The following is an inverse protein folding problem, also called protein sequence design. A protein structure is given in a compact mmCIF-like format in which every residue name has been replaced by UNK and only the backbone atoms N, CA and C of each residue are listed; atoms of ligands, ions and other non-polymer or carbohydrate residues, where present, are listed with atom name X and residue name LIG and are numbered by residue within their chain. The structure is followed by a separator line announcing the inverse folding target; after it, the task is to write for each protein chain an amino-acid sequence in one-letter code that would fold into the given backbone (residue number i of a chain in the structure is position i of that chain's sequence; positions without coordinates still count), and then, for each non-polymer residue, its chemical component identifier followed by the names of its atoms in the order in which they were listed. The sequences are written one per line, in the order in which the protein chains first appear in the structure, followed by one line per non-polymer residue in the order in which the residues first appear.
data_IF_365022855333
#
_entry.id   IF_365022855333
#
_cell.length_a   1.000
_cell.length_b   1.000
_cell.length_c   1.000
_cell.angle_alpha   90.00
_cell.angle_beta   90.00
_cell.angle_gamma   90.00
#
_symmetry.space_group_name_H-M   'P 1'
#
loop_
_entity.id
_entity.type
_entity.pdbx_description
1 polymer ?
#
# COMPACT_ATOMS: atom_id res chain seq x y z
N UNK A 1 -10.89 28.30 -3.50
CA UNK A 1 -11.41 27.78 -2.50
C UNK A 1 -10.43 26.48 -2.03
N UNK A 2 -9.87 25.65 -3.33
CA UNK A 2 -9.87 24.12 -3.37
C UNK A 2 -8.54 24.05 -2.92
N UNK A 3 -7.63 24.83 -1.84
CA UNK A 3 -6.06 24.35 -2.45
C UNK A 3 -5.82 23.97 -1.20
N UNK A 4 -7.14 22.94 -0.38
CA UNK A 4 -6.35 22.53 1.23
C UNK A 4 -6.37 21.16 0.86
N UNK A 5 -6.81 20.24 -0.11
CA UNK A 5 -6.15 19.12 -0.22
C UNK A 5 -4.75 18.21 -1.01
N UNK A 6 -4.07 18.28 -0.16
CA UNK A 6 -2.84 17.93 -0.68
C UNK A 6 -2.56 16.37 -0.82
N UNK A 7 -2.01 15.83 -2.20
CA UNK A 7 -2.07 15.03 -2.42
C UNK A 7 -1.53 13.80 -1.49
N UNK A 8 -0.62 13.68 -0.72
CA UNK A 8 0.03 13.11 0.23
C UNK A 8 -0.85 12.38 1.48
N UNK A 9 -2.19 13.01 1.36
CA UNK A 9 -3.43 12.82 2.26
C UNK A 9 -4.08 11.51 1.65
N UNK A 10 -3.94 11.34 0.49
CA UNK A 10 -5.19 10.20 -0.34
C UNK A 10 -4.37 8.77 0.71
N UNK A 11 -3.07 8.24 0.15
CA UNK A 11 -2.41 7.55 0.68
C UNK A 11 -2.11 7.26 2.40
N UNK A 12 -2.21 8.59 3.11
CA UNK A 12 -2.65 8.46 4.62
C UNK A 12 -3.89 7.67 4.68
N UNK A 13 -5.20 8.51 4.11
CA UNK A 13 -6.31 8.13 4.12
C UNK A 13 -6.39 6.64 4.09
N UNK A 14 -6.00 6.21 3.21
CA UNK A 14 -6.44 4.83 2.71
C UNK A 14 -5.59 4.14 4.11
N UNK A 15 -4.22 4.40 4.67
CA UNK A 15 -3.69 3.62 5.48
C UNK A 15 -4.51 3.33 6.54
N UNK A 16 -4.82 4.60 6.97
CA UNK A 16 -5.78 4.61 7.88
C UNK A 16 -7.29 4.04 8.13
N UNK A 17 -7.70 3.99 7.25
CA UNK A 17 -8.90 3.25 7.14
C UNK A 17 -8.33 1.82 7.19
N UNK A 18 -7.61 1.27 5.99
CA UNK A 18 -6.84 -0.42 6.44
C UNK A 18 -6.59 -0.44 7.72
N UNK A 19 -6.07 0.33 8.37
CA UNK A 19 -5.40 0.10 9.76
C UNK A 19 -6.38 0.16 10.59
N UNK A 20 -7.39 1.36 10.54
CA UNK A 20 -8.44 0.92 11.22
C UNK A 20 -9.32 -0.06 11.16
N UNK A 21 -9.65 -0.48 10.38
CA UNK A 21 -10.58 -1.86 9.74
C UNK A 21 -9.98 -3.35 10.61
N UNK A 22 -8.13 -3.57 10.39
CA UNK A 22 -7.39 -4.50 10.94
C UNK A 22 -8.05 -4.08 12.53
N UNK A 23 -7.52 -3.19 12.93
CA UNK A 23 -7.62 -3.04 14.74
C UNK A 23 -9.20 -2.92 15.05
N UNK A 24 -10.04 -3.05 13.91
CA UNK A 24 -11.32 -3.40 14.62
C UNK A 24 -11.79 -4.56 14.75
N UNK A 25 -11.11 -5.29 13.59
CA UNK A 25 -11.67 -6.87 13.89
C UNK A 25 -10.74 -7.35 14.69
N UNK A 26 -9.34 -6.77 14.97
CA UNK A 26 -8.64 -7.16 15.97
C UNK A 26 -9.32 -7.34 17.74
N UNK A 27 -9.89 -5.95 17.81
CA UNK A 27 -10.44 -5.65 19.11
C UNK A 27 -11.76 -6.33 19.16
N UNK A 28 -12.78 -6.51 17.90
CA UNK A 28 -13.72 -7.95 18.20
C UNK A 28 -13.40 -9.15 18.76
N UNK A 29 -12.39 -9.41 17.94
CA UNK A 29 -11.55 -11.01 18.65
C UNK A 29 -11.09 -10.74 20.21
N UNK A 30 -10.72 -9.62 20.48
CA UNK A 30 -10.06 -9.43 22.19
C UNK A 30 -11.07 -9.30 22.86
N UNK A 31 -12.15 -8.65 22.67
CA UNK A 31 -13.02 -7.95 23.13
C UNK A 31 -14.45 -9.33 23.57
N UNK A 32 -14.62 -9.87 22.42
CA UNK A 32 -15.21 -11.08 21.97
C UNK A 32 -14.66 -12.32 21.72
N UNK A 33 -14.03 -12.87 22.92
CA UNK A 33 -12.56 -13.90 22.43
C UNK A 33 -14.09 -15.62 22.32
N UNK A 34 -13.53 -16.43 21.27
CA UNK A 34 -14.23 -17.59 21.09
C UNK A 34 -14.61 -17.89 22.92
N UNK A 35 -15.66 -18.92 22.93
CA UNK A 35 -16.00 -19.27 24.15
C UNK A 35 -15.37 -20.40 24.46
N UNK A 36 -14.64 -20.66 25.54
CA UNK A 36 -14.07 -21.75 26.37
C UNK A 36 -15.20 -22.25 27.18
N UNK A 37 -15.75 -23.47 26.49
CA UNK A 37 -16.58 -24.49 27.01
C UNK A 37 -17.00 -24.82 28.56
N UNK A 38 -15.19 -24.75 29.27
CA UNK A 38 -15.04 -25.35 30.61
C UNK A 38 -15.16 -24.46 31.68
N UNK A 39 -15.36 -22.71 31.13
CA UNK A 39 -15.20 -21.82 32.19
C UNK A 39 -15.99 -20.48 32.24
N UNK A 40 -16.83 -20.80 31.33
CA UNK A 40 -18.28 -19.69 30.92
C UNK A 40 -19.42 -19.22 32.13
N UNK A 41 -19.28 -18.30 32.66
CA UNK A 41 -19.96 -17.65 33.43
C UNK A 41 -21.30 -16.56 32.01
N UNK A 42 -20.61 -16.68 30.97
CA UNK A 42 -20.80 -15.64 29.79
C UNK A 42 -21.45 -16.42 28.63
N UNK A 43 -22.65 -15.58 28.53
CA UNK A 43 -23.68 -16.41 27.34
C UNK A 43 -22.91 -17.14 26.10
N UNK A 44 -22.60 -18.10 25.62
CA UNK A 44 -21.80 -18.67 24.66
C UNK A 44 -22.17 -18.06 23.76
N UNK A 45 -21.24 -17.22 23.30
CA UNK A 45 -20.85 -16.98 21.33
C UNK A 45 -20.16 -18.12 20.76
N UNK A 46 -20.77 -18.45 19.92
CA UNK A 46 -20.24 -19.62 18.53
C UNK A 46 -18.57 -19.77 18.46
N UNK A 47 -17.64 -20.88 18.79
CA UNK A 47 -16.57 -20.10 18.05
C UNK A 47 -16.65 -19.48 16.89
N UNK A 48 -15.26 -18.51 16.57
CA UNK A 48 -15.44 -18.55 15.05
C UNK A 48 -15.47 -19.45 14.28
N UNK A 49 -16.26 -19.68 13.27
CA UNK A 49 -16.12 -20.27 12.56
C UNK A 49 -14.76 -20.67 12.08
N UNK A 50 -14.06 -21.89 12.21
CA UNK A 50 -13.17 -22.18 12.10
C UNK A 50 -12.70 -22.61 10.21
N UNK A 51 -11.71 -22.40 9.15
CA UNK A 51 -11.57 -23.16 8.00
C UNK A 51 -11.28 -24.28 7.99
N UNK A 52 -10.95 -24.73 9.39
CA UNK A 52 -10.77 -26.29 10.49
C UNK A 52 -11.49 -26.36 10.85
N UNK A 53 -12.24 -27.79 11.12
CA UNK A 53 -12.97 -28.18 12.22
C UNK A 53 -12.12 -28.29 13.34
N UNK A 54 -10.88 -27.86 13.68
CA UNK A 54 -9.70 -28.02 14.28
C UNK A 54 -10.16 -26.11 15.51
N UNK A 55 -10.13 -26.62 16.67
CA UNK A 55 -10.04 -25.01 17.63
C UNK A 55 -8.83 -24.27 17.15
N UNK A 56 -8.43 -22.70 16.99
CA UNK A 56 -7.45 -22.39 16.27
C UNK A 56 -7.61 -21.31 17.54
N UNK A 57 -6.23 -21.37 18.26
CA UNK A 57 -5.95 -20.01 19.52
C UNK A 57 -6.69 -18.51 18.78
N UNK A 58 -5.58 -18.30 17.54
CA UNK A 58 -5.59 -17.26 16.57
C UNK A 58 -6.70 -17.55 15.46
N UNK A 59 -7.51 -16.37 15.37
CA UNK A 59 -8.22 -16.52 13.86
C UNK A 59 -7.71 -15.62 12.83
N UNK A 60 -7.96 -16.10 11.32
CA UNK A 60 -7.70 -15.09 10.25
C UNK A 60 -8.92 -13.85 10.61
N UNK A 61 -8.09 -13.02 9.29
CA UNK A 61 -8.80 -11.70 9.50
C UNK A 61 -9.72 -11.89 8.68
N UNK A 62 -9.66 -13.20 7.87
CA UNK A 62 -11.10 -13.22 6.95
C UNK A 62 -12.07 -13.90 7.73
N UNK A 63 -11.80 -14.59 8.91
CA UNK A 63 -12.62 -15.51 9.45
C UNK A 63 -13.35 -14.56 10.85
N UNK A 64 -12.52 -13.79 11.10
CA UNK A 64 -13.40 -12.28 11.80
C UNK A 64 -14.27 -11.29 10.58
N UNK A 65 -13.78 -10.75 9.97
CA UNK A 65 -14.42 -10.62 8.59
C UNK A 65 -15.59 -10.83 7.88
N UNK A 66 -15.83 -12.38 7.97
CA UNK A 66 -16.84 -13.15 7.76
C UNK A 66 -18.02 -13.15 8.80
N UNK A 67 -17.76 -12.65 9.88
CA UNK A 67 -18.92 -12.67 11.04
C UNK A 67 -19.84 -11.67 10.38
N UNK A 68 -20.81 -11.66 11.55
CA UNK A 68 -22.16 -10.95 10.80
C UNK A 68 -22.21 -9.47 11.22
N UNK A 69 -21.67 -9.07 12.53
CA UNK A 69 -21.39 -8.02 12.96
C UNK A 69 -20.24 -7.42 12.56
N UNK A 70 -18.80 -8.06 11.97
CA UNK A 70 -17.74 -7.64 11.38
C UNK A 70 -17.24 -7.32 9.70
N UNK A 71 -18.33 -8.16 9.00
CA UNK A 71 -18.45 -7.96 7.65
C UNK A 71 -18.80 -6.67 6.82
N UNK A 72 -19.92 -6.08 7.78
CA UNK A 72 -20.05 -4.78 6.91
C UNK A 72 -18.89 -4.00 7.01
N UNK A 73 -17.99 -3.60 8.48
CA UNK A 73 -17.29 -3.28 8.31
C UNK A 73 -16.36 -3.25 7.62
N UNK A 74 -15.75 -4.71 7.39
CA UNK A 74 -14.63 -5.25 6.78
C UNK A 74 -15.03 -5.20 5.07
N UNK A 75 -16.04 -4.98 4.68
CA UNK A 75 -16.29 -4.61 3.12
C UNK A 75 -16.01 -3.20 3.17
N UNK A 76 -16.95 -2.73 4.06
CA UNK A 76 -16.28 -0.92 3.63
C UNK A 76 -15.39 -1.05 3.91
N UNK A 77 -14.26 -0.91 4.57
CA UNK A 77 -12.86 -0.85 4.89
C UNK A 77 -12.37 -0.67 3.68
N UNK A 78 -12.41 -2.47 3.14
CA UNK A 78 -11.72 -2.94 1.93
C UNK A 78 -12.52 -1.73 0.89
N UNK A 79 -13.29 -2.04 0.55
CA UNK A 79 -13.89 -0.78 -0.55
C UNK A 79 -13.49 0.52 -0.55
N UNK A 80 -13.17 1.00 0.52
CA UNK A 80 -12.47 2.35 0.97
C UNK A 80 -11.24 2.63 0.68
N UNK A 81 -10.64 1.63 1.33
CA UNK A 81 -8.88 1.49 1.07
C UNK A 81 -8.72 1.45 -0.59
N UNK A 82 -9.20 0.26 -1.42
CA UNK A 82 -9.02 -0.15 -2.28
C UNK A 82 -9.41 1.22 -3.12
N UNK A 83 -10.51 2.26 -3.22
CA UNK A 83 -10.74 3.52 -3.58
C UNK A 83 -9.80 4.65 -3.75
N UNK A 84 -9.73 4.85 -2.42
CA UNK A 84 -8.21 5.67 -2.36
C UNK A 84 -6.64 5.17 -2.94
N UNK A 85 -6.40 4.15 -2.65
CA UNK A 85 -5.42 3.59 -3.32
C UNK A 85 -5.42 3.66 -4.87
N UNK A 86 -6.09 3.62 -5.99
CA UNK A 86 -6.77 3.73 -6.53
C UNK A 86 -6.64 5.16 -7.31
N UNK A 87 -7.21 5.53 -6.24
CA UNK A 87 -6.82 7.43 -6.61
C UNK A 87 -5.82 8.04 -6.14
N UNK A 88 -4.92 7.28 -5.78
CA UNK A 88 -3.01 6.99 -5.56
C UNK A 88 -2.76 7.25 -7.02
N UNK A 89 -2.86 6.22 -7.64
CA UNK A 89 -2.10 6.37 -9.14
C UNK A 89 -2.53 7.26 -10.29
N UNK A 90 -4.29 7.26 -9.65
CA UNK A 90 -4.85 9.02 -11.06
C UNK A 90 -3.94 9.99 -10.53
N UNK A 91 -3.94 10.33 -9.19
CA UNK A 91 -3.21 11.60 -9.03
C UNK A 91 -1.82 11.56 -9.29
N UNK A 92 -0.67 10.30 -9.07
CA UNK A 92 0.79 9.94 -9.57
C UNK A 92 0.57 10.57 -10.58
N UNK A 93 -0.62 9.89 -12.04
CA UNK A 93 -0.73 10.08 -13.57
C UNK A 93 -0.64 11.52 -13.65
N UNK A 94 -1.91 12.19 -13.02
CA UNK A 94 -2.06 13.74 -12.93
C UNK A 94 -1.19 14.63 -13.01
N UNK A 95 -0.11 14.62 -11.75
CA UNK A 95 0.78 14.94 -11.01
C UNK A 95 2.06 14.70 -12.49
N UNK A 96 2.74 13.55 -12.67
CA UNK A 96 3.21 13.61 -13.77
C UNK A 96 3.13 14.17 -15.39
N UNK A 97 1.65 14.45 -15.62
CA UNK A 97 1.26 15.12 -17.05
C UNK A 97 0.97 16.69 -16.16
N UNK A 98 1.12 16.99 -15.17
CA UNK A 98 1.02 18.87 -14.98
C UNK A 98 2.68 18.83 -14.76
N UNK A 99 3.37 18.02 -15.13
CA UNK A 99 4.81 18.19 -14.21
C UNK A 99 5.46 18.55 -13.27
N UNK A 100 4.54 18.37 -12.43
CA UNK A 100 4.60 18.42 -10.42
C UNK A 100 5.95 17.40 -9.88
N UNK A 101 5.40 15.91 -10.82
CA UNK A 101 6.12 14.70 -10.55
C UNK A 101 7.35 14.41 -12.13
N UNK A 102 8.28 14.13 -11.64
CA UNK A 102 9.16 13.08 -12.82
C UNK A 102 8.47 12.64 -13.84
N UNK A 103 8.39 12.89 -15.37
CA UNK A 103 7.72 12.56 -16.95
C UNK A 103 8.71 11.31 -17.04
N UNK A 104 7.56 10.68 -17.06
CA UNK A 104 8.08 9.31 -18.31
C UNK A 104 8.51 9.68 -19.86
N UNK A 105 9.47 9.79 -19.98
CA UNK A 105 9.95 10.09 -21.22
C UNK A 105 10.29 9.06 -21.91
N UNK A 106 10.69 7.58 -21.49
CA UNK A 106 10.52 6.67 -22.15
C UNK A 106 9.31 5.95 -22.89
N UNK A 107 9.01 4.97 -23.39
CA UNK A 107 8.01 4.43 -24.03
C UNK A 107 8.15 3.10 -22.75
N UNK A 108 8.99 2.47 -22.61
CA UNK A 108 8.94 1.76 -21.86
C UNK A 108 8.55 1.63 -20.35
N UNK A 109 8.80 2.83 -20.31
CA UNK A 109 8.50 4.15 -19.08
C UNK A 109 7.04 3.81 -18.84
N UNK A 110 6.56 4.58 -19.76
CA UNK A 110 5.21 4.53 -19.69
C UNK A 110 4.13 2.73 -19.81
N UNK A 111 4.93 2.07 -20.84
CA UNK A 111 4.34 0.68 -20.57
C UNK A 111 4.49 -0.14 -19.18
N UNK A 112 5.28 0.43 -18.51
CA UNK A 112 5.30 0.14 -17.08
C UNK A 112 4.96 0.00 -16.47
N UNK A 113 4.52 1.60 -16.43
CA UNK A 113 3.89 2.07 -15.30
C UNK A 113 2.32 1.81 -16.13
N UNK A 114 1.96 1.62 -17.29
CA UNK A 114 0.19 1.15 -17.53
C UNK A 114 -0.24 0.00 -16.85
N UNK A 115 1.09 -1.11 -17.12
CA UNK A 115 0.84 -2.83 -16.54
C UNK A 115 0.63 -2.69 -14.85
N UNK A 116 1.65 -1.61 -14.03
CA UNK A 116 1.54 -1.30 -12.97
C UNK A 116 0.03 -0.91 -12.25
N UNK A 117 -0.85 -0.24 -13.62
CA UNK A 117 -2.09 0.61 -12.89
C UNK A 117 -2.80 -0.84 -12.56
N UNK A 118 -2.47 -1.81 -14.07
CA UNK A 118 -3.46 -2.77 -14.51
C UNK A 118 -3.71 -3.90 -13.17
N UNK A 119 -2.63 -4.22 -13.06
CA UNK A 119 -2.10 -5.39 -11.93
C UNK A 119 -2.35 -4.51 -10.53
N UNK A 120 -2.64 -3.42 -10.22
CA UNK A 120 -3.01 -2.72 -8.82
C UNK A 120 -4.87 -2.77 -9.16
N UNK A 121 -5.42 -2.64 -10.06
CA UNK A 121 -6.94 -2.66 -10.53
C UNK A 121 -7.20 -3.89 -10.42
N UNK A 122 -6.45 -4.97 -10.60
CA UNK A 122 -6.83 -6.43 -10.60
C UNK A 122 -6.76 -7.01 -8.96
N UNK A 123 -5.77 -6.53 -8.03
CA UNK A 123 -5.40 -6.62 -6.94
C UNK A 123 -7.02 -5.52 -6.37
N UNK A 124 -7.03 -4.55 -6.04
CA UNK A 124 -8.07 -4.25 -5.88
C UNK A 124 -9.30 -5.08 -5.94
N UNK A 125 -9.95 -5.67 -6.96
CA UNK A 125 -11.01 -6.29 -7.38
C UNK A 125 -10.51 -7.12 -6.32
N UNK A 126 -9.78 -7.82 -6.13
CA UNK A 126 -8.76 -9.03 -5.55
C UNK A 126 -9.50 -8.87 -3.79
N UNK A 127 -9.13 -7.61 -3.70
CA UNK A 127 -9.30 -7.66 -2.22
C UNK A 127 -10.73 -6.93 -1.78
N UNK A 128 -11.52 -5.95 -2.44
CA UNK A 128 -12.82 -6.38 -2.61
C UNK A 128 -13.73 -7.01 -2.89
N UNK A 129 -13.32 -7.88 -3.40
CA UNK A 129 -14.23 -9.02 -3.85
C UNK A 129 -14.24 -10.18 -2.65
N UNK A 130 -12.70 -10.14 -2.14
CA UNK A 130 -12.94 -11.52 -1.06
C UNK A 130 -13.70 -10.84 0.20
N UNK A 131 -13.35 -9.73 0.57
CA UNK A 131 -14.63 -9.21 1.24
C UNK A 131 -15.94 -9.05 1.51
N UNK A 132 -16.64 -9.62 0.39
CA UNK A 132 -17.88 -9.24 -0.44
C UNK A 132 -18.24 -11.21 -0.04
N UNK A 133 -17.49 -11.97 -1.10
CA UNK A 133 -17.61 -13.13 -0.99
C UNK A 133 -16.72 -14.14 0.42
N UNK A 134 -17.36 -14.11 1.63
CA UNK A 134 -16.83 -14.45 3.15
C UNK A 134 -16.45 -15.94 2.19
N UNK A 135 -15.45 -16.19 3.48
CA UNK A 135 -14.84 -17.70 3.44
C UNK A 135 -15.49 -18.96 3.87
N UNK A 136 -16.42 -18.57 4.41
CA UNK A 136 -17.60 -20.01 4.93
C UNK A 136 -18.47 -20.43 3.69
N UNK A 137 -19.20 -19.02 3.22
CA UNK A 137 -20.05 -19.76 2.21
C UNK A 137 -19.47 -19.35 0.78
N UNK A 138 -18.61 -19.11 0.49
CA UNK A 138 -17.72 -18.67 -1.10
C UNK A 138 -16.52 -19.42 -0.89
N UNK A 139 -15.79 -19.89 0.22
CA UNK A 139 -14.47 -20.50 0.61
C UNK A 139 -13.32 -20.74 -0.99
N UNK A 140 -13.99 -21.01 -2.18
CA UNK A 140 -13.26 -21.43 -3.19
C UNK A 140 -13.35 -19.66 -3.96
N UNK A 141 -14.22 -19.16 -4.31
CA UNK A 141 -14.00 -18.14 -4.98
C UNK A 141 -13.08 -16.76 -4.08
N UNK A 142 -13.27 -16.98 -2.35
CA UNK A 142 -12.52 -16.30 -1.37
C UNK A 142 -11.15 -16.81 -1.23
N UNK A 143 -10.58 -17.77 -1.87
CA UNK A 143 -9.01 -18.43 -1.82
C UNK A 143 -8.39 -17.47 -3.05
N UNK A 144 -9.51 -17.81 -4.10
CA UNK A 144 -9.16 -17.16 -5.40
C UNK A 144 -8.89 -15.67 -5.62
N UNK A 145 -10.45 -14.94 -4.97
CA UNK A 145 -9.77 -13.39 -4.36
C UNK A 145 -8.81 -12.84 -3.63
N UNK A 146 -8.18 -13.65 -2.44
CA UNK A 146 -6.97 -13.50 -2.04
C UNK A 146 -6.02 -13.80 -2.37
N UNK A 147 -5.74 -14.81 -3.53
CA UNK A 147 -4.44 -14.80 -4.20
C UNK A 147 -4.68 -13.52 -5.70
N UNK A 148 -5.54 -13.24 -5.88
CA UNK A 148 -5.97 -12.00 -6.92
C UNK A 148 -5.14 -10.51 -6.03
N UNK A 149 -5.80 -10.55 -4.98
CA UNK A 149 -5.34 -9.45 -4.28
C UNK A 149 -4.06 -9.40 -3.87
N UNK A 150 -3.14 -10.27 -3.63
CA UNK A 150 -1.79 -10.50 -2.77
C UNK A 150 -0.92 -10.81 -4.30
N UNK A 151 -1.27 -11.04 -5.70
CA UNK A 151 -0.50 -11.25 -7.18
C UNK A 151 -0.58 -9.86 -8.09
N UNK A 152 -1.59 -9.36 -7.66
CA UNK A 152 -2.08 -8.43 -8.41
C UNK A 152 -1.18 -7.14 -7.79
N UNK A 153 -1.42 -6.90 -6.32
CA UNK A 153 -0.45 -5.62 -5.73
C UNK A 153 0.92 -6.05 -6.07
N UNK A 154 1.29 -7.18 -5.68
CA UNK A 154 2.85 -7.82 -5.96
C UNK A 154 3.46 -7.43 -6.97
N UNK A 155 2.75 -7.60 -8.27
CA UNK A 155 3.21 -7.76 -9.83
C UNK A 155 2.98 -5.96 -9.89
N UNK A 156 2.20 -5.10 -9.29
CA UNK A 156 2.34 -3.77 -9.69
C UNK A 156 3.24 -3.24 -8.82
N UNK A 157 3.64 -3.67 -7.79
CA UNK A 157 4.35 -2.71 -7.09
C UNK A 157 6.39 -2.93 -7.55
N UNK A 158 6.28 -4.23 -8.41
CA UNK A 158 7.31 -4.72 -9.22
C UNK A 158 7.56 -3.90 -9.68
N UNK A 159 6.49 -3.59 -11.01
CA UNK A 159 6.47 -2.43 -12.08
C UNK A 159 6.49 -1.34 -11.78
N UNK A 160 6.23 -0.90 -10.67
CA UNK A 160 6.55 0.55 -9.77
C UNK A 160 8.10 0.89 -10.03
N UNK A 161 8.63 -0.67 -9.00
CA UNK A 161 10.24 -0.47 -8.90
C UNK A 161 10.75 -0.27 -9.99
N UNK A 162 9.86 -0.58 -10.98
CA UNK A 162 10.80 -0.92 -12.27
C UNK A 162 10.91 0.60 -13.03
N UNK A 163 9.48 1.25 -12.70
CA UNK A 163 9.25 2.78 -13.13
C UNK A 163 10.15 3.94 -12.75
N UNK A 164 10.49 3.66 -11.11
CA UNK A 164 10.84 4.34 -10.17
C UNK A 164 12.54 4.11 -10.21
N UNK A 165 13.13 3.29 -10.68
CA UNK A 165 14.45 2.73 -10.49
C UNK A 165 15.02 3.47 -11.68
N UNK A 166 14.38 3.00 -12.75
CA UNK A 166 14.77 3.67 -14.31
C UNK A 166 14.96 5.39 -14.14
N UNK A 167 13.42 5.78 -13.89
CA UNK A 167 13.35 6.79 -13.35
C UNK A 167 14.85 7.90 -12.48
N UNK A 168 15.40 6.75 -11.41
CA UNK A 168 16.04 7.41 -10.30
C UNK A 168 17.10 7.22 -10.71
N UNK A 169 17.61 6.45 -11.56
CA UNK A 169 19.19 6.20 -12.28
C UNK A 169 19.06 7.60 -13.54
N UNK A 170 18.24 7.93 -13.82
CA UNK A 170 18.39 8.96 -15.08
C UNK A 170 18.23 11.05 -14.20
N UNK A 171 17.46 10.82 -13.22
CA UNK A 171 17.45 11.83 -12.23
C UNK A 171 18.13 12.03 -11.05
N UNK A 172 19.37 10.85 -11.12
CA UNK A 172 19.94 10.51 -9.59
C UNK A 172 20.55 11.83 -8.92
N UNK A 173 20.55 12.90 -9.33
CA UNK A 173 21.63 14.04 -9.37
C UNK A 173 20.68 14.90 -8.56
N UNK A 174 19.35 14.70 -9.22
CA UNK A 174 18.20 15.55 -8.88
C UNK A 174 17.13 15.31 -7.79
N UNK A 175 17.24 14.30 -8.14
CA UNK A 175 16.11 13.74 -7.03
C UNK A 175 16.48 12.20 -6.34
N UNK A 176 16.88 12.24 -5.69
CA UNK A 176 17.34 11.39 -4.84
C UNK A 176 15.88 10.19 -4.28
N UNK A 177 14.69 11.16 -3.78
CA UNK A 177 13.43 10.35 -3.19
C UNK A 177 13.10 8.83 -4.55
N UNK A 178 13.04 9.31 -5.93
CA UNK A 178 12.79 8.26 -6.65
C UNK A 178 13.23 6.95 -6.35
N UNK A 179 14.59 7.49 -6.31
CA UNK A 179 15.59 5.94 -5.61
C UNK A 179 14.97 5.32 -4.49
N UNK A 180 14.68 6.26 -3.34
CA UNK A 180 14.14 5.76 -2.06
C UNK A 180 12.99 5.46 -2.14
N UNK A 181 12.01 5.56 -3.11
CA UNK A 181 10.78 5.10 -3.20
C UNK A 181 10.97 3.74 -3.79
N UNK A 182 11.78 3.43 -5.12
CA UNK A 182 12.07 2.32 -5.66
C UNK A 182 12.60 1.07 -4.57
N UNK A 183 13.92 1.62 -3.98
CA UNK A 183 13.80 0.63 -2.73
C UNK A 183 13.16 0.51 -1.80
N UNK A 184 12.37 1.25 -1.42
CA UNK A 184 10.71 0.75 -0.38
C UNK A 184 9.91 0.22 -0.68
N UNK A 185 9.95 0.27 -1.98
CA UNK A 185 8.89 -0.59 -2.80
C UNK A 185 9.86 -2.15 -3.17
N UNK A 186 10.63 -2.19 -3.45
CA UNK A 186 11.47 -3.62 -3.40
C UNK A 186 11.14 -4.51 -1.88
N UNK A 187 11.88 -3.88 -0.86
CA UNK A 187 11.30 -3.80 0.11
C UNK A 187 10.21 -4.94 0.53
N UNK A 188 8.97 -4.13 0.08
CA UNK A 188 7.89 -4.69 0.11
C UNK A 188 7.17 -5.89 -0.62
N UNK A 189 8.02 -5.70 -1.82
CA UNK A 189 7.58 -6.85 -2.40
C UNK A 189 8.82 -8.14 -1.60
N UNK A 190 9.74 -8.05 -1.18
CA UNK A 190 10.73 -9.26 -1.05
C UNK A 190 10.25 -9.77 0.24
N UNK A 191 9.75 -8.88 1.35
CA UNK A 191 8.70 -9.18 2.67
C UNK A 191 7.33 -10.03 2.70
N UNK A 192 6.33 -9.62 1.55
CA UNK A 192 5.47 -9.92 0.56
C UNK A 192 5.83 -11.33 -0.02
N UNK A 193 6.93 -11.74 -0.45
CA UNK A 193 7.15 -12.77 -0.99
C UNK A 193 7.78 -13.76 -0.19
N UNK A 194 8.47 -13.30 1.12
CA UNK A 194 9.00 -14.39 1.87
C UNK A 194 7.74 -14.97 2.63
N UNK A 195 6.74 -13.78 3.31
CA UNK A 195 5.61 -14.15 4.02
C UNK A 195 4.41 -15.37 3.00
N UNK A 196 4.43 -14.64 1.69
CA UNK A 196 4.14 -15.76 0.86
C UNK A 196 3.93 -17.11 0.95
N UNK A 197 5.50 -17.24 0.63
CA UNK A 197 6.43 -18.36 1.02
C UNK A 197 6.36 -19.30 2.56
N UNK A 198 6.32 -18.66 3.15
CA UNK A 198 6.00 -18.92 4.73
C UNK A 198 4.63 -19.53 5.26
N UNK A 199 3.52 -18.48 4.71
CA UNK A 199 2.06 -18.91 4.61
C UNK A 199 1.94 -20.29 3.91
N UNK A 200 2.37 -20.24 2.95
CA UNK A 200 2.32 -21.61 1.41
C UNK A 200 3.01 -23.03 2.88
N UNK A 201 4.16 -22.61 3.03
CA UNK A 201 4.89 -24.18 3.69
C UNK A 201 3.58 -24.43 5.50
N UNK A 202 3.45 -22.79 6.06
CA UNK A 202 2.40 -23.80 6.77
C UNK A 202 1.18 -24.25 7.16
N UNK A 203 0.15 -23.83 5.99
CA UNK A 203 -1.09 -24.22 5.18
C UNK A 203 -0.32 -25.91 4.88
N UNK A 204 0.77 -25.74 4.18
CA UNK A 204 0.53 -27.72 4.06
C UNK A 204 1.24 -28.29 4.89
N UNK A 205 1.85 -27.64 6.28
CA UNK A 205 2.38 -28.31 7.40
C UNK A 205 0.89 -28.13 8.55
N UNK A 206 -0.46 -27.91 7.74
CA UNK A 206 -1.11 -28.05 8.86
C UNK A 206 -1.18 -26.77 10.34
N UNK A 207 -0.68 -26.13 9.95
CA UNK A 207 -0.38 -25.15 11.32
C UNK A 207 -1.24 -24.08 11.10
N UNK A 208 -2.06 -24.29 11.11
CA UNK A 208 -3.35 -22.84 11.21
C UNK A 208 -2.92 -21.74 11.96
N UNK A 209 -2.78 -21.88 13.40
CA UNK A 209 -2.50 -20.85 14.12
C UNK A 209 -1.27 -19.95 13.48
N UNK A 210 -0.25 -20.52 12.67
CA UNK A 210 0.95 -19.90 12.30
C UNK A 210 0.57 -19.31 10.81
N UNK A 211 -0.53 -19.53 10.50
CA UNK A 211 -1.18 -19.75 9.15
C UNK A 211 -2.05 -18.35 9.14
N UNK A 212 -2.53 -18.00 10.61
CA UNK A 212 -3.38 -17.15 10.21
C UNK A 212 -2.97 -16.16 11.22
N UNK A 213 -1.24 -16.14 12.11
CA UNK A 213 -0.64 -14.99 12.45
C UNK A 213 0.23 -14.46 11.04
N UNK A 214 0.67 -15.37 9.82
CA UNK A 214 0.98 -14.49 8.91
C UNK A 214 0.23 -13.68 8.18
N UNK A 215 -0.95 -14.08 7.91
CA UNK A 215 -2.19 -13.41 7.55
C UNK A 215 -2.03 -11.91 8.23
N UNK A 216 -2.07 -11.60 9.25
CA UNK A 216 -2.23 -10.39 9.84
C UNK A 216 -0.61 -10.19 9.73
N UNK A 217 0.32 -10.44 9.63
CA UNK A 217 1.44 -10.15 9.20
C UNK A 217 1.58 -9.04 8.10
N UNK A 218 1.06 -10.19 6.87
CA UNK A 218 0.82 -9.72 5.48
C UNK A 218 -0.03 -8.27 5.38
N UNK A 219 -1.23 -8.14 6.47
CA UNK A 219 -2.22 -7.16 6.40
C UNK A 219 -1.36 -6.11 6.96
N UNK A 220 -0.68 -6.41 7.71
CA UNK A 220 0.02 -4.93 8.31
C UNK A 220 1.33 -4.49 7.24
N UNK A 221 1.97 -5.07 7.18
CA UNK A 221 2.48 -5.01 6.03
C UNK A 221 2.04 -4.09 4.92
N UNK A 222 0.92 -4.58 4.44
CA UNK A 222 0.29 -4.00 3.19
C UNK A 222 0.14 -2.57 3.41
N UNK A 223 -0.37 -2.26 5.20
CA UNK A 223 -0.77 -1.04 5.26
C UNK A 223 0.35 0.12 5.26
N UNK A 224 1.64 -0.37 5.79
CA UNK A 224 2.98 0.03 5.23
C UNK A 224 3.09 0.51 4.16
N UNK A 225 2.89 -0.26 3.19
CA UNK A 225 3.59 -0.31 1.86
C UNK A 225 2.21 0.54 0.76
N UNK A 226 0.96 0.94 1.62
CA UNK A 226 0.49 2.36 1.33
C UNK A 226 0.67 3.18 1.68
N UNK A 227 1.18 3.33 3.09
CA UNK A 227 2.10 4.48 3.29
C UNK A 227 3.31 4.61 2.60
N UNK A 228 4.00 3.83 1.69
CA UNK A 228 5.09 4.13 1.14
C UNK A 228 5.03 5.04 -0.24
N UNK A 229 3.36 5.25 -0.36
CA UNK A 229 3.20 6.20 -1.85
C UNK A 229 3.30 7.54 -0.99
N UNK A 230 3.71 8.06 0.02
CA UNK A 230 3.90 9.16 0.81
C UNK A 230 4.81 10.01 0.06
N UNK A 231 5.90 8.71 0.06
CA UNK A 231 7.67 9.03 -0.78
C UNK A 231 7.36 9.36 -2.06
N UNK A 232 6.17 9.08 -3.01
CA UNK A 232 6.34 9.19 -4.52
C UNK A 232 5.65 10.49 -4.43
N UNK A 233 4.57 11.41 -3.46
CA UNK A 233 4.12 12.31 -3.22
C UNK A 233 4.80 13.40 -3.01
N UNK A 234 5.58 13.31 -1.84
CA UNK A 234 6.87 14.57 -1.93
C UNK A 234 7.36 15.65 -2.76
N UNK A 235 7.80 14.80 -3.23
CA UNK A 235 8.26 16.24 -4.57
C UNK A 235 6.91 16.72 -4.87
N UNK A 236 6.01 16.69 -5.24
CA UNK A 236 4.72 17.01 -5.48
C UNK A 236 4.76 18.50 -4.32
N UNK A 237 4.99 18.36 -3.22
CA UNK A 237 4.91 19.59 -2.70
C UNK A 237 5.48 20.45 -2.58
N UNK A 238 7.29 20.24 -2.91
CA UNK A 238 7.63 21.72 -3.89
C UNK A 238 7.74 22.27 -4.98
N UNK A 239 7.13 21.67 -5.88
CA UNK A 239 6.54 21.83 -7.47
C UNK A 239 5.19 22.20 -7.46
N UNK A 240 5.18 22.65 -5.96
CA UNK A 240 3.33 23.66 -6.64
C UNK A 240 3.59 24.82 -7.54
N UNK A 241 4.14 25.56 -7.61
CA UNK A 241 4.32 26.47 -8.34
C UNK A 241 4.91 26.67 -10.10
N UNK A 242 4.30 27.44 -10.87
CA UNK A 242 4.44 26.69 -12.31
C UNK A 242 6.33 27.03 -12.51
N UNK A 243 7.11 27.77 -11.89
CA UNK A 243 8.26 28.01 -11.87
C UNK A 243 9.04 26.95 -11.60
N UNK A 244 8.87 26.18 -10.46
CA UNK A 244 8.82 24.72 -9.83
C UNK A 244 9.25 23.39 -10.70
N UNK A 245 7.86 23.75 -11.61
CA UNK A 245 7.78 22.39 -12.26
C UNK A 245 8.80 21.61 -12.86
N UNK A 246 9.03 20.17 -13.14
CA UNK A 246 10.00 19.24 -14.29
C UNK A 246 9.95 19.77 -15.35
N UNK A 247 10.79 20.36 -15.91
CA UNK A 247 11.31 20.77 -17.39
C UNK A 247 11.03 22.55 -17.10
N UNK A 248 10.78 22.93 -16.03
CA UNK A 248 11.19 24.92 -16.51
C UNK A 248 11.44 25.22 -14.99
N UNK A 249 13.02 24.92 -14.74
CA UNK A 249 13.84 24.95 -14.25
C UNK A 249 14.67 26.31 -14.12
N UNK A 250 14.11 27.76 -13.59
CA UNK A 250 15.09 28.49 -13.15
C UNK A 250 15.58 28.47 -12.24
N UNK A 251 16.73 29.65 -11.85
CA UNK A 251 17.75 29.19 -10.94
C UNK A 251 16.71 29.68 -9.37
N UNK A 252 15.97 30.47 -9.48
CA UNK A 252 14.75 31.17 -8.77
C UNK A 252 14.20 30.10 -7.30
N UNK A 253 13.73 28.76 -8.57
CA UNK A 253 12.88 27.70 -8.02
C UNK A 253 14.22 26.93 -6.76
N UNK A 254 15.04 26.69 -7.63
CA UNK A 254 16.48 25.76 -6.87
C UNK A 254 16.54 26.97 -5.47
N UNK A 255 16.44 27.80 -5.36
CA UNK A 255 16.66 28.70 -4.39
C UNK A 255 15.77 28.57 -3.22
N UNK A 256 14.15 28.27 -3.65
CA UNK A 256 13.13 28.39 -2.64
C UNK A 256 12.93 26.90 -2.45
N UNK A 257 13.27 25.98 -2.87
CA UNK A 257 13.07 24.45 -2.50
C UNK A 257 13.79 24.12 -1.64
N UNK A 258 15.17 24.78 -1.33
CA UNK A 258 16.19 24.59 -0.45
C UNK A 258 16.78 25.64 0.26
N UNK A 259 16.17 26.43 1.10
CA UNK A 259 16.32 27.07 2.00
C UNK A 259 17.26 26.72 3.10
N UNK A 260 17.53 25.37 3.23
CA UNK A 260 18.87 24.91 3.96
C UNK A 260 20.09 24.70 3.10
N UNK A 261 19.95 24.33 1.42
CA UNK A 261 20.69 24.16 0.80
C UNK A 261 21.09 25.30 -0.04
N UNK A 262 21.18 26.24 0.20
CA UNK A 262 20.98 27.59 -0.64
C UNK A 262 22.78 27.97 -0.04
N UNK A 263 23.10 27.50 1.21
CA UNK A 263 24.10 27.84 1.35
C UNK A 263 25.30 27.14 0.78
N UNK A 264 25.11 25.59 0.26
CA UNK A 264 25.77 24.89 -0.55
C UNK A 264 25.66 25.10 -1.83
N UNK A 265 25.13 25.19 -2.26
CA UNK A 265 24.59 25.31 -4.25
C UNK A 265 25.43 26.59 -4.52
N UNK A 266 24.74 27.88 -3.92
CA UNK A 266 25.59 28.95 -4.17
C UNK A 266 26.89 29.21 -4.05
N UNK A 267 27.25 28.37 -2.85
CA UNK A 267 28.75 28.37 -2.31
C UNK A 267 29.73 27.54 -3.74
N UNK A 268 29.02 26.37 -4.06
CA UNK A 268 29.20 25.59 -5.74
C UNK A 268 29.63 26.40 -6.61
N UNK A 269 28.53 27.14 -6.75
CA UNK A 269 28.65 28.15 -8.38
C UNK A 269 29.75 29.56 -8.25
N UNK A 270 30.00 29.59 -6.97
CA UNK A 270 30.79 31.09 -6.42
C UNK A 270 32.10 31.06 -6.63
N UNK A 271 32.58 29.08 -6.63
CA UNK A 271 33.44 28.27 -6.95
C UNK A 271 34.27 28.46 -8.12
N UNK A 272 33.18 28.66 -9.62
CA UNK A 272 33.16 28.52 -10.64
C UNK A 272 32.96 29.94 -11.13
N UNK A 273 34.44 30.45 -10.77
CA UNK A 273 34.44 32.17 -11.60
C UNK A 273 35.48 32.04 -12.62
N UNK A 274 35.04 31.64 -14.00
CA UNK A 274 36.19 31.88 -15.11
C UNK A 274 37.70 32.67 -14.96
N UNK A 275 38.75 32.35 -14.54
CA UNK A 275 39.89 33.00 -14.71
C UNK A 275 40.29 33.27 -15.90
#
# INVERSE_FOLDING_TARGET
MWQVFSYWMIPTASAIIWFTTLNALLGAFIVFPPHDPLNSTLPARPPYPSMSSQFHSVPYVSDIGATKEMQPIFVIGCVLTTFLLAGCFVAERALRHKGRLARNTDNTERVVAYLSIVSAVVGSMGLTFLSIFDVFRYRTIHNTMVGLFISGYAISAFFQFLEHYRMGCKYRNTHANLMVSAYTKLVFIALEGILGIAYWYVVIAKNWDAGAAIEWAVSYVFCFYILSYLFDFLPALTTKEKDCRFGVYTEECMVQVNGRRKQAVVQEFRGVAPG
#
